data_IF_478015948447
#
_entry.id   IF_478015948447
#
_cell.length_a   1.000
_cell.length_b   1.000
_cell.length_c   1.000
_cell.angle_alpha   90.00
_cell.angle_beta   90.00
_cell.angle_gamma   90.00
#
_symmetry.space_group_name_H-M   'P 1'
#
loop_
_entity.id
_entity.type
_entity.pdbx_description
1 polymer ?
#
# COMPACT_ATOMS: atom_id res chain seq x y z
N UNK A 1 33.03 14.47 54.68
CA UNK A 1 31.82 14.31 54.07
C UNK A 1 31.60 13.54 52.82
N UNK A 2 32.00 12.32 52.55
CA UNK A 2 31.89 11.89 51.17
C UNK A 2 30.46 11.51 50.54
N UNK A 3 30.36 12.26 49.84
CA UNK A 3 28.54 11.95 48.86
C UNK A 3 29.08 10.83 47.88
N UNK A 4 28.32 9.94 48.17
CA UNK A 4 28.19 8.74 47.16
C UNK A 4 26.91 9.16 46.34
N UNK A 5 28.00 9.03 44.65
CA UNK A 5 26.84 9.33 43.74
C UNK A 5 26.66 7.95 42.98
N UNK A 6 25.62 7.41 43.11
CA UNK A 6 24.32 6.10 42.93
C UNK A 6 24.62 6.66 41.33
N UNK A 7 25.55 5.69 40.45
CA UNK A 7 25.51 5.58 39.04
C UNK A 7 23.84 4.78 38.60
N UNK A 8 22.75 5.88 38.30
CA UNK A 8 21.60 5.23 37.86
C UNK A 8 21.91 4.51 37.04
N UNK A 9 21.50 2.84 36.81
CA UNK A 9 21.43 1.54 35.79
C UNK A 9 20.68 2.33 34.71
N UNK A 10 20.67 2.22 33.10
CA UNK A 10 20.52 2.46 31.95
C UNK A 10 18.96 1.36 32.34
N UNK A 11 18.06 2.38 31.78
CA UNK A 11 16.68 1.06 31.35
C UNK A 11 16.92 0.16 30.44
N UNK A 12 15.92 -0.73 30.90
CA UNK A 12 16.18 -2.40 29.35
C UNK A 12 15.54 -1.67 28.04
N UNK A 13 16.17 -2.47 27.41
CA UNK A 13 15.61 -2.41 25.78
C UNK A 13 14.81 -2.56 25.59
N UNK A 14 13.77 -2.09 24.73
CA UNK A 14 12.44 -1.91 24.46
C UNK A 14 12.10 -3.11 24.00
N UNK A 15 11.34 -4.57 24.31
CA UNK A 15 11.05 -5.67 23.78
C UNK A 15 11.06 -5.80 22.17
N UNK A 16 11.83 -6.43 21.61
CA UNK A 16 11.53 -6.75 20.25
C UNK A 16 10.53 -7.22 19.68
N UNK A 17 10.35 -6.90 18.25
CA UNK A 17 9.03 -7.17 17.55
C UNK A 17 8.83 -8.59 18.19
N UNK A 18 7.43 -9.10 17.68
CA UNK A 18 6.89 -10.56 18.15
C UNK A 18 7.48 -11.44 17.15
N UNK A 19 8.14 -12.70 17.39
CA UNK A 19 8.51 -13.19 16.04
C UNK A 19 7.35 -13.92 15.37
N UNK A 20 8.35 -13.52 13.77
CA UNK A 20 6.63 -13.75 12.94
C UNK A 20 6.49 -15.81 12.94
N UNK A 21 5.26 -15.86 13.18
CA UNK A 21 4.96 -16.92 12.95
C UNK A 21 5.17 -17.49 11.41
N UNK A 22 5.81 -19.05 11.21
CA UNK A 22 6.79 -19.41 9.93
C UNK A 22 5.46 -19.29 9.26
N UNK A 23 5.21 -19.22 7.97
CA UNK A 23 4.39 -19.12 7.14
C UNK A 23 3.97 -21.24 6.59
N UNK A 24 2.63 -21.13 7.30
CA UNK A 24 2.28 -22.17 6.32
C UNK A 24 2.74 -22.94 5.32
N UNK A 25 3.66 -23.82 5.06
CA UNK A 25 4.10 -24.49 3.73
C UNK A 25 3.08 -25.71 3.58
N UNK A 26 1.78 -25.09 3.51
CA UNK A 26 0.29 -26.28 2.81
C UNK A 26 -0.69 -25.43 2.15
N UNK A 27 -0.52 -25.80 0.66
CA UNK A 27 -1.75 -25.18 0.16
C UNK A 27 -3.23 -25.64 1.04
N UNK A 28 -3.61 -24.61 1.44
CA UNK A 28 -4.73 -24.28 2.19
C UNK A 28 -5.72 -24.29 1.19
N UNK A 29 -6.19 -24.96 0.78
CA UNK A 29 -7.92 -24.55 -0.12
C UNK A 29 -8.53 -23.59 0.43
N UNK A 30 -8.64 -22.55 -0.69
CA UNK A 30 -9.46 -21.31 0.19
C UNK A 30 -11.50 -22.26 0.53
N UNK A 31 -11.42 -21.59 1.50
CA UNK A 31 -13.11 -22.07 2.29
C UNK A 31 -13.86 -21.95 1.17
N UNK A 32 -14.88 -23.08 1.22
CA UNK A 32 -15.51 -23.61 -0.26
C UNK A 32 -16.74 -22.45 -0.66
N UNK A 33 -17.12 -22.00 -0.26
CA UNK A 33 -18.43 -20.35 0.01
C UNK A 33 -17.27 -19.26 -1.28
N UNK A 34 -16.25 -19.16 -1.15
CA UNK A 34 -15.84 -17.69 -2.01
C UNK A 34 -15.71 -18.49 -3.59
N UNK A 35 -15.40 -20.04 -4.21
CA UNK A 35 -15.40 -20.37 -5.19
C UNK A 35 -16.07 -20.58 -6.16
N UNK A 36 -17.47 -20.97 -5.66
CA UNK A 36 -18.60 -21.23 -7.15
C UNK A 36 -19.06 -19.81 -7.67
N UNK A 37 -19.04 -18.85 -7.52
CA UNK A 37 -19.99 -17.44 -8.24
C UNK A 37 -18.20 -16.59 -8.98
N UNK A 38 -16.99 -16.64 -8.78
CA UNK A 38 -16.22 -16.32 -9.09
C UNK A 38 -15.36 -17.22 -10.65
N UNK A 39 -16.19 -18.12 -10.42
CA UNK A 39 -16.03 -19.35 -11.40
C UNK A 39 -15.56 -19.06 -12.98
N UNK A 40 -16.44 -18.57 -13.27
CA UNK A 40 -16.71 -17.96 -14.92
C UNK A 40 -15.91 -17.52 -15.53
N UNK A 41 -15.00 -16.35 -14.57
CA UNK A 41 -14.47 -15.41 -15.25
C UNK A 41 -12.85 -15.02 -14.21
N UNK A 42 -12.55 -15.45 -13.42
CA UNK A 42 -11.46 -15.81 -12.55
C UNK A 42 -11.23 -16.95 -11.16
N UNK A 43 -10.20 -17.52 -11.72
CA UNK A 43 -9.90 -18.59 -10.64
C UNK A 43 -8.93 -18.11 -9.35
N UNK A 44 -9.00 -18.27 -8.20
CA UNK A 44 -8.33 -18.24 -7.11
C UNK A 44 -7.25 -19.21 -7.25
N UNK A 45 -5.98 -18.58 -7.34
CA UNK A 45 -4.47 -19.80 -6.92
C UNK A 45 -4.14 -19.50 -5.60
N UNK A 46 -4.34 -18.47 -4.76
CA UNK A 46 -4.37 -17.87 -3.89
C UNK A 46 -4.29 -16.71 -2.95
N UNK A 47 -4.25 -16.50 -1.49
CA UNK A 47 -4.26 -15.37 -0.89
C UNK A 47 -2.99 -14.53 -0.68
N UNK A 48 -3.19 -13.39 -1.11
CA UNK A 48 -1.31 -13.27 -0.86
C UNK A 48 -1.47 -11.75 0.29
N UNK A 49 -2.33 -11.74 0.93
CA UNK A 49 -2.52 -10.33 1.21
C UNK A 49 -3.75 -10.78 1.94
N UNK A 50 -3.58 -9.74 3.72
CA UNK A 50 -4.88 -9.45 4.14
C UNK A 50 -4.84 -8.18 5.02
N UNK A 51 -5.46 -6.84 4.80
CA UNK A 51 -4.84 -5.56 5.72
C UNK A 51 -6.37 -5.44 5.56
N UNK A 52 -6.62 -3.67 6.10
CA UNK A 52 -7.09 -3.11 6.98
C UNK A 52 -8.50 -2.98 5.80
N UNK A 53 -8.27 -3.08 4.68
CA UNK A 53 -9.12 -2.62 3.55
C UNK A 53 -9.66 -3.96 2.68
N UNK A 54 -9.14 -5.37 3.34
CA UNK A 54 -9.97 -6.55 3.26
C UNK A 54 -8.62 -7.49 2.63
N UNK A 55 -9.07 -8.50 1.90
CA UNK A 55 -8.23 -9.91 1.45
C UNK A 55 -7.94 -9.39 -0.09
N UNK A 56 -6.71 -9.93 -0.03
CA UNK A 56 -6.42 -9.82 -1.41
C UNK A 56 -6.20 -11.27 -1.95
N UNK A 57 -6.28 -11.71 -2.79
CA UNK A 57 -6.13 -12.97 -3.77
C UNK A 57 -5.19 -12.98 -5.31
N UNK A 58 -4.50 -13.72 -5.51
CA UNK A 58 -3.90 -13.63 -6.56
C UNK A 58 -4.40 -14.89 -7.51
N UNK A 59 -5.39 -14.17 -8.85
CA UNK A 59 -5.95 -15.08 -9.24
C UNK A 59 -5.30 -15.25 -10.88
N UNK A 60 -6.03 -15.89 -11.62
CA UNK A 60 -6.00 -16.59 -12.81
C UNK A 60 -7.08 -16.20 -13.72
N UNK A 61 -6.83 -15.29 -15.10
CA UNK A 61 -8.68 -15.10 -15.67
C UNK A 61 -8.21 -15.71 -16.76
N UNK A 62 -9.71 -16.79 -16.20
CA UNK A 62 -10.25 -17.84 -17.00
C UNK A 62 -9.37 -18.62 -18.24
N UNK A 63 -9.57 -17.96 -19.44
CA UNK A 63 -8.67 -18.28 -20.20
C UNK A 63 -7.80 -18.09 -21.11
N UNK A 64 -7.17 -16.80 -20.53
CA UNK A 64 -5.51 -16.50 -20.77
C UNK A 64 -4.64 -16.81 -19.67
N UNK A 65 -4.34 -17.55 -18.91
CA UNK A 65 -3.45 -17.50 -17.98
C UNK A 65 -2.75 -16.22 -17.26
N UNK A 66 -3.81 -15.19 -17.78
CA UNK A 66 -3.34 -14.21 -16.52
C UNK A 66 -3.33 -13.56 -15.52
N UNK A 67 -2.25 -13.49 -14.53
CA UNK A 67 -2.41 -12.97 -13.44
C UNK A 67 -2.79 -12.14 -12.90
N UNK A 68 -3.99 -11.90 -12.34
CA UNK A 68 -4.47 -10.64 -11.61
C UNK A 68 -4.42 -10.61 -10.29
N UNK A 69 -4.72 -9.36 -9.30
CA UNK A 69 -4.64 -9.26 -8.24
C UNK A 69 -6.43 -8.64 -7.80
N UNK A 70 -6.80 -9.71 -6.79
CA UNK A 70 -8.98 -9.49 -6.41
C UNK A 70 -8.61 -8.68 -5.40
N UNK A 71 -9.13 -7.75 -4.88
CA UNK A 71 -8.74 -6.86 -4.09
C UNK A 71 -10.52 -7.40 -3.48
N UNK A 72 -10.98 -8.22 -2.14
CA UNK A 72 -12.15 -7.91 -1.75
C UNK A 72 -12.61 -7.40 -1.00
N UNK A 73 -13.40 -6.56 -0.83
CA UNK A 73 -13.94 -5.52 -0.17
C UNK A 73 -14.72 -5.57 0.79
N UNK A 74 -14.21 -4.95 2.31
CA UNK A 74 -15.05 -5.38 3.65
C UNK A 74 -16.32 -4.85 3.33
N UNK A 75 -17.59 -5.46 3.68
CA UNK A 75 -18.35 -5.12 3.73
C UNK A 75 -18.96 -5.26 5.59
N UNK A 76 -18.42 -4.57 6.15
CA UNK A 76 -18.20 -5.12 7.86
C UNK A 76 -19.39 -4.48 8.59
N UNK A 77 -20.62 -3.90 7.81
CA UNK A 77 -22.05 -3.29 8.22
C UNK A 77 -22.95 -3.16 6.90
N UNK A 78 -23.14 -4.45 6.59
CA UNK A 78 -24.19 -4.72 5.49
C UNK A 78 -25.59 -3.58 5.67
N UNK A 79 -26.17 -2.94 6.86
CA UNK A 79 -26.91 -2.36 7.25
C UNK A 79 -26.65 -0.43 7.10
N UNK A 80 -25.49 -0.49 6.85
CA UNK A 80 -24.91 1.05 6.57
C UNK A 80 -24.99 1.10 5.12
N UNK A 81 -24.91 -0.11 4.02
CA UNK A 81 -24.34 -0.11 2.83
C UNK A 81 -23.00 -0.11 2.76
N UNK A 82 -22.80 0.36 1.20
CA UNK A 82 -21.12 0.33 0.49
C UNK A 82 -20.54 1.05 1.15
N UNK A 83 -19.35 0.53 1.73
CA UNK A 83 -18.28 1.93 2.03
C UNK A 83 -17.86 2.65 1.25
N UNK A 84 -18.15 4.54 1.66
CA UNK A 84 -17.84 5.41 1.14
C UNK A 84 -16.59 5.69 0.52
N UNK A 85 -15.39 5.27 1.79
CA UNK A 85 -14.03 5.19 1.31
C UNK A 85 -14.03 4.10 -0.08
N UNK A 86 -14.53 3.15 -0.46
CA UNK A 86 -14.46 2.51 -1.14
C UNK A 86 -14.88 2.87 -2.60
N UNK A 87 -15.85 3.37 -2.40
CA UNK A 87 -16.45 3.94 -3.39
C UNK A 87 -15.26 5.04 -4.33
N UNK A 88 -15.01 5.73 -3.70
CA UNK A 88 -13.93 6.94 -3.25
C UNK A 88 -12.80 6.38 -4.28
N UNK A 89 -12.14 5.45 -3.82
CA UNK A 89 -10.92 4.35 -4.36
C UNK A 89 -11.43 4.09 -5.49
N UNK A 90 -12.12 3.24 -5.92
CA UNK A 90 -12.49 2.97 -7.03
C UNK A 90 -12.56 3.97 -8.31
N UNK A 91 -13.39 5.00 -7.70
CA UNK A 91 -13.54 6.22 -8.83
C UNK A 91 -12.15 6.46 -8.86
N UNK A 92 -11.54 6.93 -7.98
CA UNK A 92 -10.29 7.70 -8.45
C UNK A 92 -9.68 6.52 -9.37
N UNK A 93 -9.91 5.28 -9.17
CA UNK A 93 -8.80 4.41 -9.80
C UNK A 93 -9.08 4.33 -11.39
N UNK A 94 -10.07 4.36 -11.33
CA UNK A 94 -11.13 4.14 -12.98
C UNK A 94 -11.11 5.43 -13.90
N UNK A 95 -10.55 6.28 -13.07
CA UNK A 95 -10.17 7.60 -13.41
C UNK A 95 -7.92 7.79 -14.25
N UNK A 96 -7.55 7.00 -13.75
CA UNK A 96 -6.25 7.14 -13.53
C UNK A 96 -5.81 5.89 -14.57
N UNK A 97 -4.56 6.58 -15.27
CA UNK A 97 -4.27 6.02 -16.26
C UNK A 97 -2.26 6.07 -16.39
N UNK A 98 -1.34 5.37 -15.65
CA UNK A 98 -0.36 6.10 -16.07
C UNK A 98 0.80 4.36 -15.35
N UNK A 99 1.76 4.19 -16.08
CA UNK A 99 2.82 3.34 -15.92
C UNK A 99 3.14 2.92 -14.67
N UNK A 100 3.23 3.96 -13.95
CA UNK A 100 3.50 3.68 -12.90
C UNK A 100 2.77 3.91 -11.05
N UNK A 101 1.47 3.61 -11.93
CA UNK A 101 -0.02 4.09 -11.17
C UNK A 101 -0.86 2.78 -11.40
N UNK A 102 -0.89 2.40 -10.22
CA UNK A 102 -1.62 0.38 -10.12
C UNK A 102 -3.16 1.09 -11.28
N UNK A 103 -3.13 -0.14 -11.94
CA UNK A 103 -4.26 -0.35 -12.79
C UNK A 103 -5.49 -0.94 -12.44
N UNK A 104 -6.59 -0.65 -11.96
CA UNK A 104 -8.07 -0.88 -11.81
C UNK A 104 -8.39 -1.56 -13.60
N UNK A 105 -8.63 -2.90 -13.08
CA UNK A 105 -8.97 -3.24 -14.50
C UNK A 105 -10.87 -2.93 -14.86
N UNK A 106 -11.17 -3.71 -13.82
CA UNK A 106 -12.66 -3.77 -13.51
C UNK A 106 -13.12 -4.13 -12.18
N UNK A 107 -14.30 -3.99 -11.70
CA UNK A 107 -15.22 -4.04 -10.69
C UNK A 107 -16.10 -5.26 -10.91
N UNK A 108 -16.12 -6.17 -9.45
CA UNK A 108 -17.06 -7.08 -10.18
C UNK A 108 -17.68 -7.46 -8.66
N UNK A 109 -19.01 -8.01 -9.01
CA UNK A 109 -19.99 -8.42 -7.48
C UNK A 109 -20.06 -10.00 -8.06
N UNK A 110 -19.72 -10.57 -6.80
CA UNK A 110 -20.25 -12.21 -6.81
C UNK A 110 -21.60 -12.22 -6.73
N UNK A 111 -21.81 -13.29 -6.71
CA UNK A 111 -23.62 -13.63 -6.51
C UNK A 111 -23.82 -13.38 -4.92
N UNK A 112 -22.87 -14.17 -4.11
CA UNK A 112 -22.49 -14.13 -2.38
C UNK A 112 -22.87 -12.41 -2.02
N UNK A 113 -22.89 -11.17 -3.43
CA UNK A 113 -23.10 -10.04 -3.09
C UNK A 113 -21.71 -9.06 -2.59
N UNK A 114 -20.61 -10.48 -2.55
CA UNK A 114 -19.00 -9.77 -2.13
C UNK A 114 -18.67 -8.50 -3.51
N UNK A 115 -17.89 -7.62 -3.13
CA UNK A 115 -17.57 -6.65 -4.10
C UNK A 115 -15.75 -7.11 -4.16
N UNK A 116 -15.28 -7.04 -5.22
CA UNK A 116 -13.96 -6.96 -5.76
C UNK A 116 -13.43 -6.14 -6.71
N UNK A 117 -12.29 -5.50 -6.63
CA UNK A 117 -11.15 -4.91 -7.39
C UNK A 117 -10.37 -5.78 -7.90
N UNK A 118 -10.45 -5.71 -9.54
CA UNK A 118 -9.38 -6.65 -9.86
C UNK A 118 -8.77 -5.31 -10.36
N UNK A 119 -7.20 -5.73 -10.07
CA UNK A 119 -5.93 -5.25 -10.50
C UNK A 119 -5.00 -5.86 -11.60
N UNK A 120 -4.18 -5.14 -11.81
CA UNK A 120 -2.79 -5.82 -12.76
C UNK A 120 -1.91 -7.01 -11.48
N UNK A 121 -1.73 -7.97 -11.82
CA UNK A 121 -0.73 -8.78 -10.39
C UNK A 121 0.47 -8.14 -10.39
N UNK A 122 1.22 -7.82 -9.25
CA UNK A 122 2.66 -7.41 -8.98
C UNK A 122 3.16 -8.46 -8.03
N UNK A 123 4.44 -9.08 -8.36
CA UNK A 123 4.91 -10.35 -7.60
C UNK A 123 5.18 -9.44 -6.33
N UNK A 124 6.00 -8.28 -6.29
CA UNK A 124 6.74 -8.07 -5.10
C UNK A 124 6.25 -6.78 -4.28
N UNK A 125 6.14 -6.29 -3.20
CA UNK A 125 6.07 -4.71 -2.99
C UNK A 125 7.77 -4.17 -2.56
N UNK A 126 8.15 -3.02 -2.44
CA UNK A 126 8.85 -2.63 -2.15
C UNK A 126 9.53 -3.16 -0.58
N UNK A 127 8.79 -3.11 0.34
CA UNK A 127 8.87 -3.21 1.63
C UNK A 127 9.77 -4.65 1.45
N UNK A 128 8.91 -5.97 0.91
CA UNK A 128 9.55 -7.09 0.84
C UNK A 128 10.97 -7.46 0.08
N UNK A 129 11.07 -6.56 -0.79
CA UNK A 129 12.42 -6.45 -1.42
C UNK A 129 13.76 -5.86 -0.60
N UNK A 130 13.42 -4.90 0.21
CA UNK A 130 14.45 -4.20 1.11
C UNK A 130 14.58 -5.15 1.88
N UNK A 131 13.68 -6.17 2.75
CA UNK A 131 13.91 -6.71 3.98
C UNK A 131 14.41 -8.41 3.64
N UNK A 132 14.53 -8.80 2.57
CA UNK A 132 14.73 -10.10 1.57
C UNK A 132 16.45 -10.12 1.27
N UNK A 133 16.99 -11.06 2.27
CA UNK A 133 18.20 -11.13 2.07
C UNK A 133 19.42 -11.06 1.04
N UNK A 134 18.55 -11.84 0.02
CA UNK A 134 19.24 -11.77 -0.79
C UNK A 134 19.19 -10.79 -2.41
N UNK A 135 18.51 -10.19 -1.78
CA UNK A 135 17.99 -8.89 -2.80
C UNK A 135 19.30 -7.56 -2.66
N UNK A 136 19.67 -7.21 -3.53
CA UNK A 136 20.80 -5.85 -3.33
C UNK A 136 20.11 -4.66 -4.42
N UNK A 137 20.33 -3.95 -4.22
CA UNK A 137 20.11 -2.66 -5.02
C UNK A 137 21.65 -2.05 -5.49
N UNK A 138 21.84 -1.77 -6.38
CA UNK A 138 22.52 -1.06 -7.24
C UNK A 138 22.32 0.76 -7.20
N UNK A 139 23.19 1.27 -7.23
CA UNK A 139 22.68 2.73 -7.35
C UNK A 139 21.89 3.14 -8.82
N UNK A 140 22.19 2.03 -9.64
CA UNK A 140 21.36 2.29 -11.00
C UNK A 140 19.78 1.94 -10.94
N UNK A 141 19.69 0.96 -10.35
CA UNK A 141 18.32 0.40 -9.43
C UNK A 141 17.69 1.37 -8.79
N UNK A 142 18.35 2.12 -7.85
CA UNK A 142 17.56 2.84 -6.80
C UNK A 142 17.46 4.46 -8.04
N UNK A 143 17.74 4.65 -8.49
CA UNK A 143 18.12 5.86 -9.45
C UNK A 143 16.29 5.33 -10.67
N UNK A 144 16.44 4.34 -11.09
CA UNK A 144 15.23 3.96 -11.67
C UNK A 144 14.35 3.88 -11.03
N UNK A 145 13.78 3.13 -10.12
CA UNK A 145 12.65 2.88 -8.55
C UNK A 145 12.66 4.15 -8.57
N UNK A 146 13.10 5.63 -7.80
CA UNK A 146 13.07 6.90 -7.80
C UNK A 146 13.13 7.25 -8.36
N UNK A 147 12.86 7.50 -10.02
CA UNK A 147 12.26 7.88 -11.22
C UNK A 147 11.09 7.60 -11.74
N UNK A 148 10.58 6.39 -11.18
CA UNK A 148 9.41 5.79 -11.23
C UNK A 148 8.38 6.44 -10.53
N UNK A 149 8.51 5.95 -9.26
CA UNK A 149 8.11 6.98 -7.59
C UNK A 149 7.66 8.42 -8.64
N UNK A 150 8.88 9.63 -8.51
CA UNK A 150 8.39 10.19 -9.01
C UNK A 150 7.62 11.06 -10.17
N UNK A 151 7.52 9.92 -11.39
CA UNK A 151 7.06 10.40 -12.75
C UNK A 151 5.29 9.82 -11.89
N UNK A 152 5.04 8.62 -11.27
CA UNK A 152 3.60 8.25 -10.60
C UNK A 152 3.44 9.20 -9.77
N UNK A 153 4.06 9.93 -9.27
CA UNK A 153 3.30 10.88 -8.01
C UNK A 153 3.32 12.06 -9.05
N UNK A 154 4.24 12.86 -9.73
CA UNK A 154 4.32 13.74 -10.50
C UNK A 154 2.11 13.81 -11.15
N UNK A 155 2.23 12.34 -12.07
CA UNK A 155 1.26 11.89 -12.64
C UNK A 155 -0.27 12.46 -11.35
N UNK A 156 -0.10 11.68 -10.43
CA UNK A 156 -1.01 11.97 -9.38
C UNK A 156 -1.49 13.51 -8.94
N UNK A 157 -0.21 14.48 -8.81
CA UNK A 157 -0.37 15.50 -8.48
C UNK A 157 -0.67 16.28 -9.86
N UNK A 158 -0.48 15.88 -10.95
CA UNK A 158 -1.03 16.67 -12.10
C UNK A 158 -2.72 16.10 -12.44
N UNK A 159 -2.99 15.21 -11.77
CA UNK A 159 -4.93 15.01 -11.78
C UNK A 159 -5.17 15.37 -10.68
N UNK A 160 -4.51 16.15 -9.68
CA UNK A 160 -4.81 16.86 -8.33
C UNK A 160 -5.39 15.54 -7.73
N UNK A 161 -4.60 14.38 -7.33
CA UNK A 161 -5.21 13.15 -6.32
C UNK A 161 -3.67 13.39 -5.37
N UNK A 162 -4.00 13.69 -4.09
CA UNK A 162 -3.02 13.19 -2.81
C UNK A 162 -2.89 12.11 -2.52
N UNK A 163 -2.22 11.19 -2.86
CA UNK A 163 -2.04 9.53 -2.09
C UNK A 163 -2.39 9.06 -0.78
N UNK A 164 -1.50 10.01 -0.07
CA UNK A 164 -1.64 10.14 1.48
C UNK A 164 -1.13 8.96 2.37
N UNK A 165 -0.76 7.68 1.66
CA UNK A 165 -0.06 6.52 2.17
C UNK A 165 1.14 6.35 1.48
N UNK A 166 2.20 7.20 1.24
CA UNK A 166 3.32 6.51 0.54
C UNK A 166 3.82 5.74 1.80
N UNK A 167 4.43 4.57 1.30
CA UNK A 167 5.42 3.84 2.09
C UNK A 167 5.40 2.52 1.14
N UNK A 168 6.91 1.74 1.72
CA UNK A 168 7.15 0.90 0.99
C UNK A 168 6.12 -0.63 0.18
N UNK A 169 5.79 -0.64 1.51
CA UNK A 169 4.37 -2.29 1.30
C UNK A 169 3.58 -1.18 0.24
N UNK A 170 3.15 -0.41 -0.32
CA UNK A 170 2.15 0.35 -1.11
C UNK A 170 2.67 0.73 -2.44
N UNK A 171 4.36 0.42 -2.45
CA UNK A 171 4.75 0.44 -3.61
C UNK A 171 4.92 -0.56 -4.12
N UNK A 172 4.16 -1.65 -5.27
CA UNK A 172 4.60 -2.78 -6.08
C UNK A 172 5.40 -3.14 -7.30
N UNK A 173 6.25 -3.74 -7.49
CA UNK A 173 6.77 -4.32 -8.00
C UNK A 173 6.88 -5.50 -9.20
N UNK A 174 6.66 -5.46 -10.09
CA UNK A 174 7.01 -6.74 -11.16
C UNK A 174 8.28 -7.19 -11.48
N UNK A 175 7.98 -8.35 -12.32
CA UNK A 175 9.77 -8.93 -12.65
C UNK A 175 10.52 -8.20 -13.89
N UNK A 176 9.63 -7.38 -14.15
CA UNK A 176 10.41 -6.35 -14.87
C UNK A 176 11.22 -4.97 -14.35
N UNK A 177 10.71 -5.51 -13.03
CA UNK A 177 11.52 -3.83 -12.36
C UNK A 177 10.19 -2.24 -12.70
N UNK A 178 9.52 -3.01 -12.75
CA UNK A 178 8.20 -1.47 -13.39
C UNK A 178 7.31 -1.71 -11.75
N UNK A 179 8.02 0.00 -11.61
CA UNK A 179 6.95 0.29 -10.08
C UNK A 179 6.15 1.15 -10.43
N UNK A 180 4.93 0.64 -9.43
CA UNK A 180 3.35 1.10 -9.34
C UNK A 180 3.02 1.55 -7.89
N UNK A 181 2.59 2.85 -7.93
CA UNK A 181 1.92 3.19 -6.46
C UNK A 181 0.68 2.50 -6.90
N UNK A 182 0.08 1.91 -5.30
CA UNK A 182 -0.71 1.35 -5.17
C UNK A 182 -1.56 1.60 -3.61
N UNK A 183 -2.36 1.69 -3.57
CA UNK A 183 -3.52 1.56 -2.56
C UNK A 183 -3.68 2.91 -2.02
N UNK A 184 -4.82 3.14 -2.88
CA UNK A 184 -5.54 4.53 -2.74
C UNK A 184 -6.51 4.68 -1.81
N UNK A 185 -6.96 3.91 -1.05
CA UNK A 185 -7.79 4.03 0.35
C UNK A 185 -7.89 5.52 0.79
N UNK A 186 -6.67 5.96 1.50
CA UNK A 186 -6.50 7.57 1.81
C UNK A 186 -6.81 8.08 0.63
N UNK A 187 -6.53 7.94 -0.57
CA UNK A 187 -6.35 9.11 -1.61
C UNK A 187 -7.44 10.01 -1.61
N UNK A 188 -6.93 11.19 -1.96
CA UNK A 188 -8.27 12.59 -1.92
C UNK A 188 -8.06 13.58 -3.46
N UNK A 189 -8.43 13.79 -3.83
CA UNK A 189 -8.90 14.92 -4.86
C UNK A 189 -8.43 16.35 -4.12
N UNK A 190 -7.72 17.08 -4.32
CA UNK A 190 -7.21 18.62 -3.78
C UNK A 190 -7.54 19.38 -4.74
N UNK A 191 -7.60 20.88 -4.44
CA UNK A 191 -7.43 22.13 -5.30
C UNK A 191 -6.11 22.13 -5.13
N UNK A 192 -5.42 22.56 -6.37
CA UNK A 192 -4.47 23.42 -6.15
C UNK A 192 -3.76 25.00 -5.82
N UNK A 193 -5.25 25.21 -6.02
CA UNK A 193 -5.22 27.18 -5.65
C UNK A 193 -5.73 27.55 -4.13
N UNK A 194 -6.52 26.22 -3.52
CA UNK A 194 -6.76 26.52 -2.36
C UNK A 194 -6.53 25.44 -1.04
N UNK A 195 -5.94 25.39 -0.13
CA UNK A 195 -5.60 24.45 0.52
C UNK A 195 -6.66 23.82 1.09
N UNK A 196 -7.28 22.94 0.87
CA UNK A 196 -8.53 22.33 1.18
C UNK A 196 -8.11 21.90 2.74
N UNK A 197 -9.53 21.86 3.77
CA UNK A 197 -9.36 20.91 4.92
C UNK A 197 -9.71 19.54 5.10
N UNK A 198 -8.64 18.75 5.20
CA UNK A 198 -8.14 17.52 5.28
C UNK A 198 -7.61 16.66 7.20
N UNK A 199 -8.52 15.62 6.84
CA UNK A 199 -8.22 14.91 8.06
C UNK A 199 -6.42 15.01 7.53
N UNK A 200 -6.03 14.91 9.08
CA UNK A 200 -4.66 15.04 10.09
C UNK A 200 -4.11 13.77 9.97
N UNK A 201 -4.88 12.76 10.23
CA UNK A 201 -4.36 11.15 11.05
C UNK A 201 -4.53 10.21 9.71
N UNK A 202 -3.83 11.07 8.91
CA UNK A 202 -3.22 9.90 7.55
C UNK A 202 -2.05 10.12 7.73
N UNK A 203 -1.23 9.18 6.43
CA UNK A 203 -0.30 8.73 6.16
C UNK A 203 0.54 7.68 7.45
N UNK A 204 1.33 6.49 7.03
CA UNK A 204 1.84 5.82 8.20
C UNK A 204 3.20 6.26 8.78
N UNK A 205 3.07 6.79 10.40
CA UNK A 205 3.48 7.32 11.12
C UNK A 205 5.22 7.83 10.81
N UNK A 206 5.91 6.68 10.02
CA UNK A 206 7.41 6.48 9.74
C UNK A 206 7.35 7.56 8.33
N UNK A 207 6.41 7.88 7.96
CA UNK A 207 6.23 8.61 6.74
C UNK A 207 5.68 9.90 6.74
N UNK A 208 5.35 9.91 7.64
CA UNK A 208 4.41 11.22 8.25
C UNK A 208 5.01 12.43 8.74
N UNK A 209 4.55 13.72 7.38
CA UNK A 209 5.67 14.88 7.59
C UNK A 209 5.39 15.75 8.91
N UNK A 210 6.15 16.39 8.85
CA UNK A 210 6.03 17.32 10.51
C UNK A 210 4.64 18.17 10.55
N UNK A 211 4.24 18.49 9.49
CA UNK A 211 2.94 19.58 9.62
C UNK A 211 1.91 18.47 10.01
N UNK A 212 1.80 17.75 9.30
CA UNK A 212 0.79 16.40 10.16
C UNK A 212 1.07 15.98 11.76
N UNK A 213 2.27 16.23 11.89
CA UNK A 213 2.29 15.67 13.43
C UNK A 213 1.68 16.84 14.36
N UNK A 214 2.38 17.99 13.89
CA UNK A 214 1.90 19.18 14.57
C UNK A 214 0.49 19.84 14.38
N UNK A 215 -0.35 18.40 13.80
CA UNK A 215 -1.61 18.55 13.87
C UNK A 215 -2.59 19.22 12.30
N UNK A 216 -1.53 19.92 11.60
CA UNK A 216 -1.96 20.40 10.60
C UNK A 216 -3.22 20.16 9.57
N UNK A 217 -4.43 20.51 9.43
CA UNK A 217 -5.68 20.32 8.31
C UNK A 217 -5.78 21.03 6.85
N UNK A 218 -4.82 21.92 6.68
CA UNK A 218 -4.51 22.55 5.60
C UNK A 218 -3.17 22.10 5.19
N UNK A 219 -3.18 21.22 3.96
CA UNK A 219 -2.19 20.68 3.48
C UNK A 219 -2.24 20.56 1.71
N UNK A 220 -1.37 19.53 1.09
CA UNK A 220 -1.14 20.08 -0.56
C UNK A 220 -0.24 18.59 -0.65
N UNK A 221 0.11 18.82 -1.80
CA UNK A 221 0.94 17.36 -2.97
C UNK A 221 2.51 17.38 -1.74
N UNK A 222 2.81 18.40 -0.78
CA UNK A 222 3.93 18.39 -0.13
C UNK A 222 4.63 17.72 1.18
N UNK A 223 2.89 16.92 1.63
CA UNK A 223 2.38 15.70 2.18
C UNK A 223 3.11 14.10 1.44
N UNK A 224 2.86 14.16 0.53
CA UNK A 224 3.43 13.03 -0.50
C UNK A 224 4.73 13.08 -0.97
N UNK A 225 5.38 14.22 -1.32
CA UNK A 225 6.62 14.79 -1.67
C UNK A 225 7.89 14.21 -0.51
N UNK A 226 7.14 14.88 0.74
CA UNK A 226 7.83 14.46 2.68
C UNK A 226 8.28 12.59 1.95
N UNK A 227 7.18 12.15 2.28
CA UNK A 227 6.89 9.99 1.83
C UNK A 227 7.61 9.96 1.00
N UNK A 228 7.67 10.39 -0.51
CA UNK A 228 8.84 9.84 -1.49
C UNK A 228 10.30 10.11 -0.92
N UNK A 229 9.90 11.67 -0.04
CA UNK A 229 12.43 11.55 0.21
C UNK A 229 12.22 10.74 1.30
N UNK A 230 11.67 10.10 1.99
CA UNK A 230 11.69 8.92 3.45
C UNK A 230 11.91 7.77 2.51
N UNK A 231 11.39 7.27 1.31
CA UNK A 231 11.49 6.15 0.50
C UNK A 231 12.72 6.00 -0.22
N UNK A 232 12.92 7.35 -0.62
CA UNK A 232 14.43 7.74 -1.55
C UNK A 232 15.52 7.23 -0.65
N UNK A 233 15.70 7.17 0.82
CA UNK A 233 16.50 7.51 1.81
C UNK A 233 16.32 5.75 2.22
N UNK A 234 15.35 4.91 2.02
CA UNK A 234 14.99 3.74 2.56
C UNK A 234 15.19 2.81 1.61
N UNK A 235 15.39 3.34 0.36
CA UNK A 235 16.04 2.76 -0.74
C UNK A 235 17.80 2.26 -0.55
N UNK A 236 18.30 3.39 0.36
CA UNK A 236 19.82 3.12 0.64
C UNK A 236 20.13 2.58 1.84
N UNK A 237 19.20 3.00 2.71
CA UNK A 237 19.42 2.27 4.25
C UNK A 237 18.68 0.85 4.33
N UNK A 238 18.34 0.80 3.53
CA UNK A 238 17.38 -0.70 3.57
C UNK A 238 16.10 -0.92 4.85
N UNK A 239 16.07 0.39 5.56
CA UNK A 239 15.15 0.73 6.56
C UNK A 239 14.34 1.72 6.54
N UNK A 240 13.15 1.78 7.31
CA UNK A 240 12.56 3.38 7.21
C UNK A 240 13.05 4.48 8.46
N UNK A 241 13.19 5.53 7.70
CA UNK A 241 13.95 6.33 8.48
C UNK A 241 13.83 7.07 9.62
N UNK A 242 12.60 6.68 9.98
CA UNK A 242 11.90 7.83 11.21
C UNK A 242 11.17 6.74 11.71
N UNK A 243 11.81 5.92 12.17
CA UNK A 243 11.04 4.60 13.26
C UNK A 243 10.93 4.94 14.42
#
# INVERSE_FOLDING_TARGET
TTLDAQEAKPPPPPPGPPPMKPKPSRLERAPSDTTSSLVDAYEIVAQVGEGTYGQVYKASAGSSSRLVALKKIRMDNAREGFPVTSMREMKLLQALRHENVIRLHETMTSRTGSVYMVFEYMEHDLNGLLVHPEVSFTHAHIKSLAQQLLRGLAYLHYRAVLHRDLKGSNLLLNRQGILKIADFGLARTYYKRKKGDYTNRVVTLWYRPPELLLGATQYGAEVDAWGAGCLFLELFQRRAVFQ
#
